data_IF_434998863447
#
_entry.id   IF_434998863447
#
_cell.length_a   1.000
_cell.length_b   1.000
_cell.length_c   1.000
_cell.angle_alpha   90.00
_cell.angle_beta   90.00
_cell.angle_gamma   90.00
#
_symmetry.space_group_name_H-M   'P 1'
#
loop_
_entity.id
_entity.type
_entity.pdbx_description
1 polymer ?
#
# COMPACT_ATOMS: atom_id res chain seq x y z
N UNK A 1 10.25 -22.07 17.32
CA UNK A 1 10.66 -20.68 17.11
C UNK A 1 10.16 -19.66 16.24
N UNK A 2 10.32 -20.30 14.69
CA UNK A 2 9.96 -19.74 13.56
C UNK A 2 8.01 -19.54 13.42
N UNK A 3 7.56 -20.58 14.00
CA UNK A 3 5.91 -20.53 13.72
C UNK A 3 5.29 -19.74 14.95
N UNK A 4 6.43 -18.95 15.50
CA UNK A 4 5.88 -17.94 16.12
C UNK A 4 5.66 -16.35 15.78
N UNK A 5 6.88 -16.62 15.22
CA UNK A 5 7.17 -15.48 14.77
C UNK A 5 6.34 -14.25 13.80
N UNK A 6 5.94 -15.58 12.99
CA UNK A 6 5.27 -15.43 11.77
C UNK A 6 3.71 -14.92 12.13
N UNK A 7 3.40 -15.46 13.14
CA UNK A 7 2.10 -15.58 14.22
C UNK A 7 1.93 -13.52 13.98
N UNK A 8 2.74 -13.12 14.49
CA UNK A 8 2.86 -11.40 15.09
C UNK A 8 3.00 -10.85 13.64
N UNK A 9 3.40 -10.78 12.68
CA UNK A 9 3.42 -10.65 11.60
C UNK A 9 2.22 -10.69 10.54
N UNK A 10 1.42 -11.79 10.52
CA UNK A 10 0.07 -12.13 10.02
C UNK A 10 -1.08 -11.46 11.09
N UNK A 11 -0.89 -11.67 12.24
CA UNK A 11 -1.59 -10.61 13.29
C UNK A 11 -1.54 -9.00 12.61
N UNK A 12 -0.56 -8.27 12.59
CA UNK A 12 -0.30 -7.17 12.40
C UNK A 12 -1.20 -6.99 10.39
N UNK A 13 -0.84 -7.84 9.95
CA UNK A 13 -1.69 -7.78 8.41
C UNK A 13 -2.94 -8.39 8.15
N UNK A 14 -3.66 -8.71 9.33
CA UNK A 14 -5.25 -9.09 9.83
C UNK A 14 -5.68 -7.64 10.27
N UNK A 15 -5.37 -7.15 11.25
CA UNK A 15 -5.55 -6.08 11.53
C UNK A 15 -5.52 -4.72 10.73
N UNK A 16 -4.67 -4.73 9.60
CA UNK A 16 -4.72 -3.79 8.75
C UNK A 16 -5.20 -4.12 8.13
N UNK A 17 -5.75 -4.70 7.54
CA UNK A 17 -7.11 -5.76 6.15
C UNK A 17 -8.29 -5.85 6.90
N UNK A 18 -8.76 -6.02 8.23
CA UNK A 18 -9.81 -5.62 9.00
C UNK A 18 -10.20 -3.95 8.77
N UNK A 19 -9.13 -3.14 9.28
CA UNK A 19 -8.87 -1.66 9.28
C UNK A 19 -9.42 -1.28 7.59
N UNK A 20 -8.76 -1.92 6.99
CA UNK A 20 -8.77 -1.36 5.41
C UNK A 20 -11.01 -1.96 4.64
N UNK A 21 -11.04 -2.88 5.41
CA UNK A 21 -12.42 -3.70 5.03
C UNK A 21 -13.45 -2.85 5.39
N UNK A 22 -13.08 -1.88 6.75
CA UNK A 22 -14.27 -1.07 6.85
C UNK A 22 -13.71 0.71 6.59
N UNK A 23 -12.39 0.72 5.97
CA UNK A 23 -12.85 1.88 5.02
C UNK A 23 -12.96 1.91 4.04
N UNK A 24 -12.89 1.36 3.15
CA UNK A 24 -13.66 0.82 2.27
C UNK A 24 -14.95 0.80 1.82
N UNK A 25 -15.48 0.05 3.31
CA UNK A 25 -17.32 0.08 3.33
C UNK A 25 -17.61 1.34 3.43
N UNK A 26 -17.05 2.19 4.16
CA UNK A 26 -17.19 3.71 4.39
C UNK A 26 -17.52 4.28 3.17
N UNK A 27 -16.07 4.28 2.38
CA UNK A 27 -16.14 4.93 1.09
C UNK A 27 -16.88 4.54 0.33
N UNK A 28 -17.29 3.15 0.35
CA UNK A 28 -18.86 2.76 -0.94
C UNK A 28 -20.00 3.38 -0.71
N UNK A 29 -20.45 3.53 1.49
CA UNK A 29 -21.41 4.11 1.65
C UNK A 29 -21.22 5.49 1.30
N UNK A 30 -20.90 6.15 1.39
CA UNK A 30 -19.91 7.58 1.04
C UNK A 30 -20.27 7.78 -0.73
N UNK A 31 -19.57 6.96 -0.98
CA UNK A 31 -19.42 7.78 -2.78
C UNK A 31 -20.31 6.95 -3.43
N UNK A 32 -20.47 5.83 -3.22
CA UNK A 32 -21.41 4.83 -4.20
C UNK A 32 -22.90 4.84 -3.79
N UNK A 33 -23.21 5.10 -2.78
CA UNK A 33 -24.54 4.91 -1.92
C UNK A 33 -25.34 6.24 -1.50
N UNK A 34 -24.29 7.19 -1.76
CA UNK A 34 -24.85 8.58 -1.50
C UNK A 34 -24.78 9.08 0.10
N UNK A 35 -24.75 8.03 1.16
CA UNK A 35 -24.19 9.02 2.06
C UNK A 35 -23.59 10.19 2.60
N UNK A 36 -24.55 11.55 3.43
CA UNK A 36 -23.29 11.80 3.69
C UNK A 36 -22.93 11.83 5.21
N UNK A 37 -21.16 12.14 4.67
CA UNK A 37 -20.93 11.73 6.24
C UNK A 37 -19.22 12.44 5.80
N UNK A 38 -19.48 13.97 6.54
CA UNK A 38 -18.76 15.06 6.34
C UNK A 38 -17.18 14.59 7.71
N UNK A 39 -17.53 13.71 8.10
CA UNK A 39 -16.37 13.48 8.78
C UNK A 39 -15.07 12.45 8.16
N UNK A 40 -15.54 11.67 7.09
CA UNK A 40 -14.91 11.01 5.93
C UNK A 40 -14.13 12.05 4.68
N UNK A 41 -14.73 13.36 4.74
CA UNK A 41 -13.52 14.37 3.90
C UNK A 41 -12.65 14.90 4.63
N UNK A 42 -12.91 14.51 6.06
CA UNK A 42 -11.62 15.28 7.04
C UNK A 42 -10.65 14.90 7.44
N UNK A 43 -9.43 15.41 8.04
CA UNK A 43 -8.45 14.68 8.46
C UNK A 43 -8.44 13.51 9.39
N UNK A 44 -9.54 13.29 10.10
CA UNK A 44 -9.44 12.20 10.42
C UNK A 44 -9.71 10.66 9.82
N UNK A 45 -10.22 10.77 8.64
CA UNK A 45 -10.22 9.73 7.54
C UNK A 45 -9.04 9.48 6.88
N UNK A 46 -8.50 10.94 6.35
CA UNK A 46 -7.46 10.41 5.83
C UNK A 46 -6.14 10.05 6.84
N UNK A 47 -5.76 10.46 8.07
CA UNK A 47 -5.02 9.84 9.06
C UNK A 47 -5.10 8.16 8.85
N UNK A 48 -6.36 7.88 9.27
CA UNK A 48 -7.46 6.40 8.98
C UNK A 48 -6.49 5.87 7.72
N UNK A 49 -6.83 6.10 6.54
CA UNK A 49 -6.20 5.96 5.78
C UNK A 49 -4.93 5.60 5.31
N UNK A 50 -3.87 6.88 5.81
CA UNK A 50 -2.22 6.75 5.88
C UNK A 50 -1.86 5.66 6.91
N UNK A 51 -2.30 5.05 8.08
CA UNK A 51 -2.17 4.59 8.69
C UNK A 51 -2.50 2.94 8.64
N UNK A 52 -3.75 2.86 7.59
CA UNK A 52 -3.63 1.57 6.81
C UNK A 52 -2.40 0.91 5.70
N UNK A 53 -2.41 2.47 4.50
CA UNK A 53 -1.38 2.24 3.65
C UNK A 53 -0.10 1.93 4.22
N UNK A 54 0.25 2.47 5.16
CA UNK A 54 2.03 2.80 5.77
C UNK A 54 1.92 1.35 6.40
N UNK A 55 1.26 0.94 7.15
CA UNK A 55 1.16 -0.70 7.66
C UNK A 55 1.36 -1.57 6.96
N UNK A 56 0.75 -1.49 5.46
CA UNK A 56 0.93 -2.96 4.25
C UNK A 56 2.04 -2.22 3.93
N UNK A 57 2.22 -1.08 3.64
CA UNK A 57 3.85 -0.87 2.87
C UNK A 57 4.98 -1.46 3.70
N UNK A 58 5.32 -1.01 4.55
CA UNK A 58 6.41 -1.51 6.00
C UNK A 58 6.51 -2.58 6.15
N UNK A 59 4.98 -3.20 6.09
CA UNK A 59 5.38 -4.70 6.43
C UNK A 59 5.87 -5.87 5.50
N UNK A 60 4.91 -5.15 3.86
CA UNK A 60 5.44 -6.15 2.89
C UNK A 60 7.48 -5.82 3.04
N UNK A 61 7.61 -4.58 3.00
CA UNK A 61 9.06 -4.48 3.06
C UNK A 61 9.62 -5.61 4.05
N UNK A 62 9.57 -5.47 5.27
CA UNK A 62 9.44 -5.90 6.34
C UNK A 62 9.97 -7.54 5.91
N UNK A 63 8.93 -7.96 5.38
CA UNK A 63 8.59 -9.50 4.94
C UNK A 63 9.37 -9.80 3.79
N UNK A 64 9.94 -8.76 2.64
CA UNK A 64 10.11 -9.10 1.64
C UNK A 64 12.05 -9.56 2.36
N UNK A 65 12.80 -8.90 3.40
CA UNK A 65 13.54 -9.72 3.87
C UNK A 65 13.42 -10.93 4.18
N UNK A 66 12.10 -11.21 4.81
CA UNK A 66 12.28 -12.90 5.00
C UNK A 66 12.06 -13.83 4.28
N UNK A 67 11.80 -13.89 2.81
CA UNK A 67 11.23 -14.24 2.06
C UNK A 67 12.14 -15.06 0.85
N UNK A 68 11.55 -15.84 0.54
CA UNK A 68 13.02 -17.22 -0.19
C UNK A 68 12.80 -16.75 -2.24
N UNK A 69 11.39 -16.54 -2.44
CA UNK A 69 11.31 -16.60 -3.63
C UNK A 69 10.76 -15.49 -3.89
N UNK A 70 11.52 -13.64 -4.21
CA UNK A 70 10.69 -12.82 -3.87
C UNK A 70 10.11 -12.34 -5.77
N UNK A 71 10.76 -12.81 -6.45
CA UNK A 71 10.86 -12.35 -8.09
C UNK A 71 9.58 -12.88 -8.06
N UNK A 72 9.18 -14.49 -7.84
CA UNK A 72 7.77 -15.00 -8.11
C UNK A 72 6.84 -14.35 -7.22
N UNK A 73 6.99 -13.59 -6.08
CA UNK A 73 5.93 -13.08 -5.62
C UNK A 73 5.60 -11.45 -5.64
N UNK A 74 6.80 -11.08 -6.11
CA UNK A 74 6.68 -9.85 -6.97
C UNK A 74 5.64 -9.87 -7.64
N UNK A 75 6.16 -10.90 -8.55
CA UNK A 75 5.25 -11.07 -10.13
C UNK A 75 3.72 -11.38 -10.09
N UNK A 76 3.53 -12.23 -8.70
CA UNK A 76 1.94 -12.94 -8.65
C UNK A 76 1.27 -11.28 -7.83
N UNK A 77 1.93 -10.65 -6.95
CA UNK A 77 1.35 -9.29 -6.55
C UNK A 77 1.15 -8.31 -7.81
N UNK A 78 2.30 -8.10 -8.11
CA UNK A 78 2.01 -7.40 -9.95
C UNK A 78 0.82 -7.82 -10.56
N UNK A 79 0.73 -8.73 -10.91
CA UNK A 79 -0.14 -9.66 -12.05
C UNK A 79 -1.53 -9.33 -10.97
N UNK A 80 -1.69 -9.33 -10.13
CA UNK A 80 -2.73 -9.06 -9.26
C UNK A 80 -3.46 -7.57 -9.17
N UNK A 81 -2.47 -6.50 -8.95
CA UNK A 81 -2.78 -5.47 -9.83
C UNK A 81 -2.95 -5.12 -10.76
N UNK A 82 -2.27 -5.33 -11.60
CA UNK A 82 -2.60 -4.97 -13.25
C UNK A 82 -4.31 -6.05 -13.29
N UNK A 83 -4.74 -7.13 -12.74
CA UNK A 83 -6.22 -8.00 -12.85
C UNK A 83 -7.03 -6.89 -12.38
N UNK A 84 -7.18 -6.02 -11.17
CA UNK A 84 -7.60 -5.01 -10.72
C UNK A 84 -7.98 -3.89 -11.88
N UNK A 85 -6.70 -3.38 -11.90
CA UNK A 85 -6.51 -2.39 -13.06
C UNK A 85 -7.64 -2.95 -14.42
N UNK A 86 -7.68 -4.05 -15.00
CA UNK A 86 -8.47 -4.31 -15.89
C UNK A 86 -9.64 -4.77 -15.24
N UNK A 87 -10.05 -5.48 -13.94
CA UNK A 87 -11.31 -5.43 -14.09
C UNK A 87 -12.09 -4.39 -13.72
N UNK A 88 -11.31 -3.04 -13.06
CA UNK A 88 -11.96 -1.65 -13.26
C UNK A 88 -12.07 -0.99 -14.17
N UNK A 89 -11.32 -1.03 -15.24
CA UNK A 89 -11.24 -0.52 -16.56
C UNK A 89 -12.78 -0.91 -17.34
N UNK A 90 -12.58 -2.28 -17.50
CA UNK A 90 -14.12 -3.05 -17.94
C UNK A 90 -15.55 -2.54 -16.98
N UNK A 91 -15.40 -2.76 -15.51
CA UNK A 91 -16.64 -3.21 -15.09
C UNK A 91 -16.53 -1.90 -14.46
N UNK A 92 -16.23 -0.64 -14.21
CA UNK A 92 -16.24 0.02 -13.45
C UNK A 92 -15.34 1.35 -13.91
N UNK A 93 -15.48 2.06 -15.11
CA UNK A 93 -14.40 3.10 -15.70
C UNK A 93 -14.15 4.29 -14.99
N UNK A 94 -15.33 4.86 -14.58
CA UNK A 94 -15.67 5.82 -13.42
C UNK A 94 -15.05 5.64 -12.11
N UNK A 95 -14.50 4.63 -11.84
CA UNK A 95 -13.37 4.36 -10.44
C UNK A 95 -12.15 3.48 -10.91
N UNK A 96 -11.89 3.10 -12.03
CA UNK A 96 -10.35 3.43 -12.56
C UNK A 96 -9.41 2.72 -11.55
N UNK A 97 -9.05 1.69 -11.02
CA UNK A 97 -7.75 1.84 -10.45
C UNK A 97 -6.52 1.36 -11.57
N UNK A 98 -5.88 2.96 -11.56
CA UNK A 98 -4.39 2.29 -12.27
C UNK A 98 -3.39 2.92 -11.53
N UNK A 99 -2.50 2.01 -11.63
CA UNK A 99 -1.41 1.97 -10.38
C UNK A 99 -1.31 1.98 -8.78
N UNK A 100 -2.83 0.94 -8.20
CA UNK A 100 -2.65 0.84 -7.37
C UNK A 100 -1.63 0.18 -6.74
N UNK A 101 -2.01 0.18 -4.83
CA UNK A 101 -1.20 -0.45 -3.76
C UNK A 101 -0.34 -1.52 -4.00
N UNK A 102 -1.09 -2.94 -5.06
CA UNK A 102 -0.81 -4.35 -5.47
C UNK A 102 0.43 -4.05 -6.33
N UNK A 103 0.40 -2.91 -7.31
CA UNK A 103 1.00 -2.74 -8.19
C UNK A 103 2.47 -2.06 -7.83
N UNK A 104 2.19 -1.06 -6.69
CA UNK A 104 3.07 -0.77 -6.16
C UNK A 104 4.07 -1.57 -5.13
N UNK A 105 3.15 -2.38 -4.44
CA UNK A 105 4.06 -3.83 -3.63
C UNK A 105 4.59 -4.69 -4.73
N UNK A 106 3.97 -5.11 -5.86
CA UNK A 106 4.59 -5.79 -6.61
C UNK A 106 6.27 -5.59 -7.68
N UNK A 107 6.01 -4.05 -7.95
CA UNK A 107 7.17 -3.10 -8.02
C UNK A 107 8.57 -3.11 -7.64
N UNK A 108 7.94 -2.90 -6.20
CA UNK A 108 8.74 -2.48 -4.67
C UNK A 108 9.39 -3.83 -4.89
N UNK A 109 8.97 -4.99 -4.89
CA UNK A 109 9.43 -6.35 -4.31
C UNK A 109 10.56 -6.45 -5.80
N UNK A 110 9.91 -6.29 -7.01
CA UNK A 110 10.82 -6.47 -8.14
C UNK A 110 11.85 -5.45 -8.12
N UNK A 111 12.10 -4.54 -7.70
CA UNK A 111 13.19 -3.80 -8.08
C UNK A 111 14.23 -3.80 -6.37
N UNK A 112 13.42 -4.07 -5.33
CA UNK A 112 14.21 -4.44 -4.32
C UNK A 112 15.01 -5.66 -4.62
N UNK A 113 14.59 -6.56 -5.71
CA UNK A 113 15.38 -7.70 -5.62
C UNK A 113 16.18 -7.22 -6.73
N UNK A 114 16.16 -6.55 -7.98
CA UNK A 114 17.19 -6.35 -8.73
C UNK A 114 18.02 -5.55 -7.86
N UNK A 115 17.92 -4.95 -7.19
CA UNK A 115 18.87 -3.90 -6.07
C UNK A 115 19.69 -4.43 -4.98
N UNK A 116 19.37 -5.82 -4.79
CA UNK A 116 19.59 -6.26 -3.73
C UNK A 116 21.03 -6.20 -2.96
N UNK A 117 22.02 -6.79 -3.89
CA UNK A 117 23.33 -6.64 -3.75
C UNK A 117 23.54 -5.63 -3.19
N UNK A 118 22.95 -3.67 -3.64
CA UNK A 118 23.10 -3.15 -2.78
C UNK A 118 22.98 -2.63 -1.93
N UNK A 119 21.07 -3.12 -1.80
CA UNK A 119 20.81 -3.17 0.16
C UNK A 119 21.66 -3.45 0.77
N UNK A 120 22.04 -4.60 0.72
CA UNK A 120 22.84 -5.48 1.71
C UNK A 120 24.41 -4.97 1.72
N UNK A 121 24.94 -3.59 1.30
CA UNK A 121 25.70 -3.11 1.36
C UNK A 121 25.62 -2.28 2.55
N UNK A 122 24.22 -1.52 2.07
CA UNK A 122 24.12 -0.57 3.22
C UNK A 122 23.82 -0.85 4.84
N UNK A 123 24.40 -0.31 5.69
CA UNK A 123 24.04 -0.12 7.26
C UNK A 123 23.10 -0.09 7.26
N UNK A 124 22.38 -0.87 8.18
CA UNK A 124 20.71 -1.10 7.98
C UNK A 124 20.18 0.57 9.07
N UNK A 125 21.02 0.85 9.93
CA UNK A 125 21.05 2.06 10.66
C UNK A 125 20.49 3.59 9.33
N UNK A 126 21.90 3.47 8.72
CA UNK A 126 21.81 4.28 7.37
C UNK A 126 20.81 3.99 7.12
N UNK A 127 20.41 2.67 6.47
CA UNK A 127 19.28 2.64 5.35
C UNK A 127 18.16 2.72 5.92
N UNK A 128 17.68 2.81 7.09
CA UNK A 128 16.94 3.05 7.98
C UNK A 128 16.37 4.21 7.84
N UNK A 129 17.26 5.22 8.33
CA UNK A 129 17.02 6.71 8.44
C UNK A 129 16.93 7.26 7.10
N UNK A 130 17.81 6.96 5.72
CA UNK A 130 17.63 7.36 4.96
C UNK A 130 16.74 7.20 4.08
N UNK A 131 16.19 6.20 4.13
CA UNK A 131 14.83 5.86 3.18
C UNK A 131 13.73 6.47 3.78
N UNK A 132 13.52 6.38 4.95
CA UNK A 132 12.66 6.68 5.95
C UNK A 132 12.56 8.68 5.20
N UNK A 133 14.13 9.13 5.41
CA UNK A 133 13.86 10.90 5.18
C UNK A 133 13.44 10.73 3.99
N UNK A 134 13.92 9.94 2.86
CA UNK A 134 13.65 10.23 1.70
C UNK A 134 12.20 10.00 1.17
N UNK A 135 11.51 9.03 1.67
CA UNK A 135 10.15 8.66 1.87
C UNK A 135 9.47 10.14 2.12
N UNK A 136 9.62 10.99 3.23
CA UNK A 136 9.28 12.56 3.82
C UNK A 136 9.29 13.30 2.97
N UNK A 137 10.53 13.43 2.16
CA UNK A 137 11.33 14.63 1.50
C UNK A 137 10.55 14.38 0.03
N UNK A 138 10.06 13.25 -0.73
CA UNK A 138 9.52 13.17 -2.09
C UNK A 138 7.95 12.77 -1.86
N UNK A 139 7.23 13.18 -0.09
CA UNK A 139 5.70 12.96 -0.45
C UNK A 139 5.02 13.67 -1.56
N UNK A 140 5.46 14.81 -1.39
CA UNK A 140 4.44 15.85 -2.42
C UNK A 140 5.01 15.74 -3.58
N UNK A 141 6.02 14.71 -5.00
CA UNK A 141 6.34 14.62 -5.32
C UNK A 141 5.54 14.11 -7.07
N UNK A 142 4.46 13.85 -6.40
CA UNK A 142 2.76 14.09 -7.69
C UNK A 142 2.56 14.92 -8.00
N UNK A 143 3.00 16.10 -7.14
CA UNK A 143 2.70 17.38 -7.36
C UNK A 143 3.69 18.38 -7.87
N UNK A 144 4.85 17.75 -8.57
CA UNK A 144 6.38 18.19 -8.65
C UNK A 144 7.10 18.72 -8.00
N UNK A 145 6.77 18.67 -6.50
CA UNK A 145 7.85 19.09 -5.39
C UNK A 145 8.28 18.45 -4.75
N UNK A 146 9.41 18.67 -3.79
CA UNK A 146 10.02 18.13 -2.34
C UNK A 146 9.26 18.79 -1.64
N UNK A 147 8.89 17.87 -0.47
CA UNK A 147 8.00 18.24 0.68
C UNK A 147 6.90 17.24 0.89
N UNK A 148 6.07 17.56 1.92
CA UNK A 148 5.60 16.57 3.00
C UNK A 148 4.26 16.99 3.14
N UNK A 149 3.27 16.53 2.78
CA UNK A 149 2.13 16.92 2.83
C UNK A 149 1.54 18.52 3.02
N UNK A 150 1.85 18.95 1.98
CA UNK A 150 1.59 20.20 1.28
C UNK A 150 2.48 21.19 2.05
N UNK A 151 3.54 21.30 3.22
CA UNK A 151 4.72 22.00 3.13
C UNK A 151 5.78 21.67 1.68
N UNK A 152 5.46 22.43 0.93
CA UNK A 152 6.40 22.18 -0.57
C UNK A 152 7.89 23.00 -0.34
N UNK A 153 8.50 22.40 -0.42
CA UNK A 153 10.16 23.16 -0.57
C UNK A 153 11.06 23.74 -1.16
N UNK A 154 11.15 22.76 -2.87
CA UNK A 154 11.81 23.04 -3.80
C UNK A 154 10.76 22.28 -5.27
N UNK A 155 10.54 22.78 -6.43
CA UNK A 155 9.92 22.84 -7.58
C UNK A 155 10.99 21.62 -7.82
N UNK A 156 10.51 20.58 -8.09
CA UNK A 156 11.61 19.02 -8.28
C UNK A 156 11.13 18.77 -9.92
N UNK A 157 10.61 18.42 -10.42
CA UNK A 157 9.83 17.62 -11.89
C UNK A 157 9.36 19.16 -12.54
N UNK A 158 9.83 19.09 -13.74
CA UNK A 158 9.03 20.25 -14.82
C UNK A 158 9.12 19.42 -16.25
N UNK A 159 9.51 18.23 -16.48
CA UNK A 159 9.22 17.43 -17.58
C UNK A 159 8.12 16.99 -18.11
N UNK A 160 7.82 16.65 -19.53
CA UNK A 160 6.63 15.71 -19.65
C UNK A 160 6.28 14.90 -18.59
N UNK A 161 5.08 14.83 -18.88
CA UNK A 161 4.37 14.00 -17.89
C UNK A 161 3.25 12.70 -18.78
N UNK A 162 3.34 11.72 -18.55
CA UNK A 162 2.61 10.72 -19.04
C UNK A 162 2.24 9.18 -18.44
N UNK A 163 2.03 8.37 -19.20
CA UNK A 163 1.64 7.43 -18.09
C UNK A 163 2.70 6.51 -17.47
N UNK A 164 4.02 6.86 -17.99
CA UNK A 164 5.15 6.18 -17.55
C UNK A 164 5.41 6.78 -16.43
N UNK A 165 5.18 8.18 -16.80
CA UNK A 165 6.00 8.98 -15.67
C UNK A 165 5.28 9.34 -14.04
N UNK A 166 4.08 8.81 -14.84
CA UNK A 166 2.95 8.68 -13.94
C UNK A 166 3.01 7.72 -13.01
N UNK A 167 3.54 6.40 -13.44
CA UNK A 167 3.89 5.56 -12.37
C UNK A 167 5.55 5.62 -11.90
N UNK A 168 6.30 6.04 -11.97
CA UNK A 168 7.22 7.09 -11.24
C UNK A 168 6.91 8.01 -10.30
N UNK A 169 6.09 8.72 -10.46
CA UNK A 169 5.34 9.56 -8.94
C UNK A 169 5.30 10.90 -9.98
N UNK A 170 5.32 10.73 -11.51
CA UNK A 170 5.06 12.49 -11.90
C UNK A 170 3.50 12.14 -13.11
N UNK A 171 2.15 12.12 -12.23
CA UNK A 171 1.60 11.83 -13.41
C UNK A 171 1.07 13.42 -13.96
N UNK A 172 0.17 13.11 -15.16
CA UNK A 172 -0.28 14.37 -16.20
C UNK A 172 -1.51 14.89 -15.45
N UNK A 173 -1.76 16.14 -15.86
CA UNK A 173 -2.69 16.99 -14.97
C UNK A 173 -4.41 16.25 -15.42
N UNK A 174 -4.56 15.59 -16.40
CA UNK A 174 -5.78 14.67 -16.40
C UNK A 174 -5.62 13.79 -16.36
N UNK A 175 -4.76 13.00 -15.15
CA UNK A 175 -4.50 11.72 -14.88
C UNK A 175 -5.57 11.67 -13.89
N UNK A 176 -6.05 10.52 -14.07
CA UNK A 176 -7.11 10.21 -12.73
C UNK A 176 -6.99 8.23 -12.28
N UNK A 177 -7.09 8.13 -10.71
CA UNK A 177 -7.05 6.91 -9.97
C UNK A 177 -7.75 7.00 -8.83
N UNK A 178 -8.50 6.10 -8.43
CA UNK A 178 -9.24 5.88 -7.15
C UNK A 178 -8.26 5.72 -6.16
N UNK A 179 -7.46 4.49 -6.29
CA UNK A 179 -6.36 4.02 -5.45
C UNK A 179 -4.93 4.39 -6.50
N UNK A 180 -4.46 5.44 -6.36
CA UNK A 180 -3.12 5.50 -6.78
C UNK A 180 -1.80 5.96 -5.98
N UNK A 181 -0.78 5.03 -6.11
CA UNK A 181 0.40 4.39 -5.58
C UNK A 181 1.65 4.60 -6.32
N UNK A 182 2.54 5.61 -6.80
CA UNK A 182 3.60 5.99 -7.76
C UNK A 182 4.41 5.01 -6.84
N UNK A 183 5.95 4.53 -7.82
CA UNK A 183 7.25 4.19 -7.06
C UNK A 183 7.62 5.37 -6.21
N UNK A 184 7.69 6.49 -6.68
CA UNK A 184 8.30 7.91 -5.58
C UNK A 184 6.75 7.91 -4.87
N UNK A 185 6.51 8.19 -3.37
CA UNK A 185 7.84 8.38 -2.21
C UNK A 185 7.80 6.55 -1.72
N UNK A 186 6.76 5.95 -2.57
CA UNK A 186 6.32 5.05 -1.65
C UNK A 186 7.08 3.89 -1.64
N UNK A 187 8.23 3.13 -2.09
CA UNK A 187 8.93 2.62 -2.51
C UNK A 187 10.29 2.84 -1.25
N UNK A 188 10.67 4.15 -0.72
CA UNK A 188 10.92 3.85 0.27
C UNK A 188 10.81 4.22 1.09
N UNK A 189 9.32 4.37 1.81
CA UNK A 189 8.80 3.53 2.72
C UNK A 189 8.96 1.99 2.66
N UNK A 190 8.67 1.46 2.10
CA UNK A 190 9.12 -0.50 1.21
C UNK A 190 10.15 -0.36 1.76
N UNK A 191 11.09 0.50 1.41
CA UNK A 191 12.56 0.00 1.85
C UNK A 191 13.14 -0.08 3.12
N UNK A 192 12.00 1.08 3.80
CA UNK A 192 12.08 1.26 5.72
C UNK A 192 11.70 0.32 6.32
N UNK A 193 10.80 -0.37 6.09
CA UNK A 193 10.48 -1.72 6.12
C UNK A 193 11.78 -2.78 6.45
N UNK A 194 11.81 -3.13 4.97
CA UNK A 194 13.18 -3.91 4.73
C UNK A 194 14.70 -3.58 5.76
N UNK A 195 14.86 -2.58 5.89
CA UNK A 195 15.94 -1.86 6.86
C UNK A 195 15.57 -1.89 8.52
N UNK A 196 14.55 -2.02 8.49
CA UNK A 196 13.70 -2.10 10.34
C UNK A 196 13.92 -3.66 10.40
N UNK A 197 13.56 -4.49 9.53
CA UNK A 197 14.04 -5.63 9.99
C UNK A 197 15.32 -6.29 9.69
N UNK A 198 16.32 -5.61 8.77
CA UNK A 198 17.87 -5.58 9.39
C UNK A 198 18.31 -5.17 10.32
N UNK A 199 17.52 -4.37 10.74
CA UNK A 199 17.82 -3.76 12.37
C UNK A 199 17.81 -4.53 13.55
N UNK A 200 16.71 -5.46 13.12
CA UNK A 200 15.67 -5.94 14.60
C UNK A 200 15.57 -7.09 14.09
N UNK A 201 16.21 -8.26 14.04
CA UNK A 201 15.75 -9.32 13.29
C UNK A 201 14.62 -10.09 14.15
N UNK A 202 15.41 -10.69 15.22
CA UNK A 202 14.95 -11.56 15.94
C UNK A 202 14.05 -10.79 17.43
N UNK A 203 13.69 -9.89 16.99
CA UNK A 203 12.42 -9.25 18.37
C UNK A 203 10.74 -9.13 17.45
N UNK A 204 10.75 -10.19 17.40
CA UNK A 204 8.86 -10.45 18.03
C UNK A 204 8.86 -10.57 19.04
N UNK A 205 8.34 -9.42 19.56
CA UNK A 205 7.31 -9.74 20.89
C UNK A 205 6.41 -10.57 20.50
N UNK A 206 6.25 -10.83 21.94
CA UNK A 206 5.02 -11.70 22.15
C UNK A 206 3.64 -11.27 22.29
N UNK A 207 3.08 -11.07 21.08
CA UNK A 207 1.48 -10.71 21.00
C UNK A 207 0.93 -12.18 21.16
N UNK A 208 -0.26 -12.32 21.97
CA UNK A 208 -1.28 -13.04 21.79
C UNK A 208 -2.14 -12.82 20.62
N UNK A 209 -1.70 -13.98 19.86
CA UNK A 209 -2.17 -14.01 18.32
C UNK A 209 -3.78 -14.16 18.46
N UNK A 210 -4.42 -13.30 17.46
CA UNK A 210 -6.19 -12.78 17.78
C UNK A 210 -6.27 -14.44 16.36
N UNK A 211 -6.77 -15.51 16.77
CA UNK A 211 -6.93 -16.55 16.03
C UNK A 211 -7.24 -16.34 14.45
N UNK A 212 -8.68 -15.96 14.09
CA UNK A 212 -9.44 -15.40 13.35
C UNK A 212 -9.03 -14.14 12.51
N UNK A 213 -7.91 -13.14 13.44
CA UNK A 213 -7.43 -12.02 12.21
C UNK A 213 -6.00 -12.84 12.01
N UNK A 214 -5.45 -13.54 12.33
CA UNK A 214 -4.22 -14.08 12.18
C UNK A 214 -4.13 -14.76 10.94
N UNK A 215 -5.42 -15.32 10.95
CA UNK A 215 -5.86 -16.80 10.08
C UNK A 215 -5.96 -15.40 8.25
N UNK A 216 -6.83 -14.31 8.30
CA UNK A 216 -7.25 -13.68 7.68
C UNK A 216 -5.70 -12.78 7.03
N UNK A 217 -4.82 -12.41 8.04
CA UNK A 217 -3.20 -12.07 7.47
C UNK A 217 -2.74 -13.45 7.04
N UNK A 218 -2.60 -14.18 6.66
CA UNK A 218 -2.17 -15.39 6.09
C UNK A 218 -2.87 -15.66 4.64
N UNK A 219 -3.75 -14.97 4.75
CA UNK A 219 -4.40 -15.10 3.46
C UNK A 219 -4.88 -13.71 2.67
N UNK A 220 -3.82 -12.99 2.88
CA UNK A 220 -3.90 -10.83 2.96
C UNK A 220 -4.41 -10.55 1.66
N UNK A 221 -3.52 -11.66 0.65
CA UNK A 221 -3.85 -11.55 -0.94
C UNK A 221 -4.98 -11.71 -1.59
N UNK A 222 -5.49 -12.84 -1.10
CA UNK A 222 -6.75 -13.19 -1.86
C UNK A 222 -8.01 -12.44 -0.92
N UNK A 223 -7.65 -12.10 0.50
CA UNK A 223 -8.86 -11.67 0.68
C UNK A 223 -8.57 -9.69 0.08
N UNK A 224 -7.52 -9.41 0.03
CA UNK A 224 -7.51 -8.00 -1.01
C UNK A 224 -8.42 -8.11 -2.20
N UNK A 225 -7.87 -8.90 -2.76
CA UNK A 225 -8.42 -9.28 -4.10
C UNK A 225 -10.05 -8.85 -3.75
N UNK A 226 -10.44 -9.81 -3.25
CA UNK A 226 -12.58 -10.19 -2.71
C UNK A 226 -12.83 -8.70 -1.81
N UNK A 227 -12.27 -8.09 -1.14
CA UNK A 227 -13.05 -7.22 -0.25
C UNK A 227 -14.10 -6.31 -1.13
N UNK A 228 -13.51 -5.49 -2.24
CA UNK A 228 -14.30 -4.77 -2.68
C UNK A 228 -15.67 -5.28 -3.36
N UNK A 229 -15.62 -6.04 -4.12
CA UNK A 229 -16.35 -6.85 -4.53
C UNK A 229 -17.68 -7.34 -3.34
N UNK A 230 -16.96 -8.29 -2.26
CA UNK A 230 -18.13 -8.69 -1.59
C UNK A 230 -18.74 -7.58 -0.95
N UNK A 231 -18.15 -6.20 -0.40
CA UNK A 231 -18.75 -5.06 0.00
C UNK A 231 -19.55 -4.39 -0.51
N UNK A 232 -19.38 -4.32 -2.09
CA UNK A 232 -20.25 -3.64 -2.76
C UNK A 232 -21.32 -4.47 -3.22
N UNK A 233 -21.32 -5.66 -3.17
CA UNK A 233 -22.38 -6.87 -3.28
C UNK A 233 -23.08 -6.91 -1.70
N UNK A 234 -22.79 -6.64 -0.95
CA UNK A 234 -23.21 -6.55 0.26
C UNK A 234 -24.26 -5.43 0.59
N UNK A 235 -24.01 -4.57 0.22
CA UNK A 235 -24.69 -2.91 0.54
C UNK A 235 -25.39 -2.90 -0.88
N UNK A 236 -25.30 -3.19 -1.97
CA UNK A 236 -26.13 -3.02 -2.98
C UNK A 236 -27.34 -4.41 -2.56
N UNK A 237 -27.59 -5.55 -2.01
CA UNK A 237 -28.34 -6.58 -1.56
C UNK A 237 -29.17 -5.53 -0.21
N UNK A 238 -28.14 -4.89 0.75
CA UNK A 238 -28.63 -4.04 1.93
C UNK A 238 -29.79 -2.88 0.97
N UNK A 239 -29.09 -1.83 0.40
CA UNK A 239 -29.64 -0.88 0.07
C UNK A 239 -30.92 -0.77 -1.72
N UNK A 240 -31.04 -2.13 -2.01
CA UNK A 240 -31.76 -2.42 -3.02
C UNK A 240 -32.95 -3.10 -2.28
N UNK A 241 -33.31 -3.62 -0.82
CA UNK A 241 -33.94 -4.11 -0.39
C UNK A 241 -34.96 -3.14 1.07
N UNK A 242 -34.68 -1.62 0.82
CA UNK A 242 -35.38 -0.65 0.91
C UNK A 242 -35.64 0.14 0.38
#
# INVERSE_FOLDING_TARGET
>A
MERRRYQVLDTIRGCALVSMILYHACWDLVYLFGMDWPWYHGFAAHVWQQSICWTFILLSGYCFALGRHQLRRGLTVFFCGALITAATWFFMPENLVLFGVLTLLGSSMLLANGFRGLLRRVPPRAGLAGSFLLFLVFRDVNAGYLGFEGARFFRFWDGERNLCTAFAGFPPADFFSTDYFSILPWFFLFLTGYFLFRLRPEEAREIRPLPLVTAMGRRSLLIYMLHQPVIYGLLAVLFRAG
#
